data_IF_360266668877
#
_entry.id   IF_360266668877
#
_cell.length_a   1.000
_cell.length_b   1.000
_cell.length_c   1.000
_cell.angle_alpha   90.00
_cell.angle_beta   90.00
_cell.angle_gamma   90.00
#
_symmetry.space_group_name_H-M   'P 1'
#
loop_
_entity.id
_entity.type
_entity.pdbx_description
1 polymer ?
#
# COMPACT_ATOMS: atom_id res chain seq x y z
N UNK A 1 18.51 -13.84 2.63
CA UNK A 1 17.86 -14.12 3.76
C UNK A 1 16.54 -13.97 3.11
N UNK A 2 15.78 -14.60 2.50
CA UNK A 2 14.34 -14.23 1.80
C UNK A 2 13.93 -13.77 3.38
N UNK A 3 12.52 -12.59 3.39
CA UNK A 3 11.83 -12.34 4.89
C UNK A 3 10.73 -13.27 4.20
N UNK A 4 10.23 -13.87 5.04
CA UNK A 4 8.30 -14.21 4.70
C UNK A 4 7.88 -13.08 4.44
N UNK A 5 7.21 -13.18 3.96
CA UNK A 5 5.73 -12.14 3.65
C UNK A 5 5.18 -11.93 4.86
N UNK A 6 4.84 -12.46 5.75
CA UNK A 6 4.33 -12.00 7.08
C UNK A 6 5.12 -11.06 7.64
N UNK A 7 6.67 -11.37 7.88
CA UNK A 7 8.19 -10.69 8.03
C UNK A 7 8.09 -9.10 7.41
N UNK A 8 8.06 -9.66 6.22
CA UNK A 8 7.82 -7.41 5.52
C UNK A 8 6.95 -6.84 6.00
N UNK A 9 5.68 -7.30 6.12
CA UNK A 9 4.23 -6.72 6.14
C UNK A 9 4.28 -6.12 7.75
N UNK A 10 5.13 -7.10 8.74
CA UNK A 10 5.41 -7.05 9.60
C UNK A 10 6.27 -5.84 10.45
N UNK A 11 7.35 -5.42 9.62
CA UNK A 11 8.38 -4.56 9.40
C UNK A 11 7.49 -3.42 8.92
N UNK A 12 6.90 -3.31 8.15
CA UNK A 12 6.03 -2.24 7.39
C UNK A 12 5.16 -1.54 8.06
N UNK A 13 4.38 -2.28 8.77
CA UNK A 13 3.74 -1.59 10.32
C UNK A 13 4.17 -1.75 10.87
N UNK A 14 5.59 -2.07 11.90
CA UNK A 14 6.01 -1.65 12.92
C UNK A 14 6.84 -0.11 12.77
N UNK A 15 7.40 0.30 11.24
CA UNK A 15 7.47 1.54 10.99
C UNK A 15 6.47 2.61 11.35
N UNK A 16 5.33 2.54 10.94
CA UNK A 16 4.22 3.23 10.61
C UNK A 16 3.29 3.27 12.39
N UNK A 17 3.81 2.63 12.91
CA UNK A 17 3.42 2.31 14.63
C UNK A 17 4.08 3.10 15.84
N UNK A 18 4.82 4.13 15.30
CA UNK A 18 5.77 5.10 16.11
C UNK A 18 6.50 4.71 16.95
N UNK A 19 6.84 3.12 17.08
CA UNK A 19 8.03 2.88 17.89
C UNK A 19 9.29 3.54 17.44
N UNK A 20 9.92 4.25 18.58
CA UNK A 20 10.67 5.55 18.12
C UNK A 20 12.22 4.58 17.88
N UNK A 21 12.06 3.36 17.89
CA UNK A 21 13.44 2.51 17.80
C UNK A 21 12.86 2.02 16.13
N UNK A 22 12.92 2.70 15.24
CA UNK A 22 12.76 2.24 14.03
C UNK A 22 13.81 1.32 13.79
N UNK A 23 13.30 0.17 13.59
CA UNK A 23 14.41 -0.92 13.32
C UNK A 23 15.21 -0.33 12.42
N UNK A 24 16.90 -0.85 12.18
CA UNK A 24 17.44 -0.48 10.95
C UNK A 24 17.19 -1.17 9.58
N UNK A 25 15.88 -1.94 9.88
CA UNK A 25 15.30 -2.56 8.84
C UNK A 25 14.76 -1.64 7.59
N UNK A 26 14.15 -0.39 8.54
CA UNK A 26 13.58 0.43 7.34
C UNK A 26 14.56 1.26 6.30
N UNK A 27 15.70 1.11 6.72
CA UNK A 27 16.97 1.40 5.75
C UNK A 27 16.90 0.62 4.29
N UNK A 28 15.99 -0.68 4.41
CA UNK A 28 15.83 -1.83 3.02
C UNK A 28 14.74 -0.55 2.01
N UNK A 29 15.05 -0.39 1.25
CA UNK A 29 13.93 -0.18 -0.10
C UNK A 29 13.29 -1.39 -0.21
N UNK A 30 11.77 -0.47 -0.49
CA UNK A 30 11.00 -1.97 -0.48
C UNK A 30 10.22 -1.91 -1.92
N UNK A 31 9.58 -2.45 -2.58
CA UNK A 31 9.58 -2.15 -4.14
C UNK A 31 8.39 -3.67 -4.56
N UNK A 32 7.31 -2.98 -4.73
CA UNK A 32 6.15 -3.61 -5.18
C UNK A 32 6.11 -3.41 -6.72
N UNK A 33 5.63 -4.54 -7.29
CA UNK A 33 4.88 -4.90 -8.55
C UNK A 33 3.85 -4.78 -8.65
N UNK A 34 3.35 -4.43 -9.84
CA UNK A 34 1.50 -4.12 -10.13
C UNK A 34 1.33 -5.34 -11.19
N UNK A 35 0.53 -6.11 -11.05
CA UNK A 35 0.01 -7.00 -11.78
C UNK A 35 -1.41 -6.53 -12.75
N UNK A 36 -1.97 -6.78 -13.92
CA UNK A 36 -2.54 -6.31 -14.58
C UNK A 36 -4.41 -7.52 -13.99
N UNK A 37 -5.57 -6.91 -14.21
CA UNK A 37 -6.51 -7.74 -13.66
C UNK A 37 -6.69 -8.92 -14.88
N UNK A 38 -7.13 -9.84 -14.06
CA UNK A 38 -6.96 -11.52 -14.42
C UNK A 38 -5.68 -12.70 -14.77
N UNK A 39 -4.86 -11.38 -14.03
CA UNK A 39 -3.38 -12.24 -13.65
C UNK A 39 -3.45 -13.44 -13.21
N UNK A 40 -2.44 -14.49 -12.43
CA UNK A 40 -2.73 -15.82 -11.86
C UNK A 40 -1.38 -15.69 -11.44
N UNK A 41 -1.30 -16.93 -11.29
CA UNK A 41 -0.08 -17.49 -10.33
C UNK A 41 1.29 -17.16 -11.69
N UNK A 42 1.02 -17.95 -12.49
CA UNK A 42 2.35 -17.80 -13.84
C UNK A 42 2.62 -16.61 -14.42
N UNK A 43 1.32 -15.56 -14.37
CA UNK A 43 1.65 -14.01 -14.32
C UNK A 43 3.02 -13.37 -12.79
N UNK A 44 1.95 -13.74 -11.58
CA UNK A 44 2.93 -13.44 -11.25
C UNK A 44 4.35 -14.23 -10.83
N UNK A 45 4.97 -15.41 -11.14
CA UNK A 45 5.87 -15.84 -11.70
C UNK A 45 6.68 -15.27 -12.24
N UNK A 46 6.18 -14.74 -13.93
CA UNK A 46 7.03 -13.74 -14.85
C UNK A 46 7.40 -12.73 -14.44
N UNK A 47 6.76 -12.02 -13.12
CA UNK A 47 6.51 -10.54 -12.57
C UNK A 47 8.32 -11.08 -11.73
N UNK A 48 8.39 -11.69 -11.17
CA UNK A 48 8.75 -11.90 -9.76
C UNK A 48 10.83 -12.21 -10.73
N UNK A 49 10.56 -13.37 -11.78
CA UNK A 49 11.63 -13.48 -12.58
C UNK A 49 12.34 -12.67 -13.27
N UNK A 50 11.34 -11.51 -13.34
CA UNK A 50 12.09 -10.11 -14.59
C UNK A 50 12.71 -8.86 -12.88
N UNK A 51 12.09 -9.12 -11.54
CA UNK A 51 12.57 -8.26 -10.15
C UNK A 51 11.92 -9.47 -9.40
N UNK A 52 13.10 -9.36 -8.06
CA UNK A 52 12.51 -9.96 -6.77
C UNK A 52 11.20 -8.85 -6.35
N UNK A 53 10.23 -8.63 -6.50
CA UNK A 53 9.41 -7.36 -5.46
C UNK A 53 9.26 -7.95 -4.64
N UNK A 54 9.11 -7.22 -3.81
CA UNK A 54 9.02 -7.47 -1.99
C UNK A 54 7.31 -8.09 -1.66
N UNK A 55 6.37 -7.41 -2.93
CA UNK A 55 4.62 -6.99 -2.64
C UNK A 55 4.49 -6.94 -3.80
N UNK A 56 2.95 -8.02 -4.20
CA UNK A 56 2.24 -7.83 -5.25
C UNK A 56 1.31 -6.68 -5.86
N UNK A 57 0.98 -6.13 -6.26
CA UNK A 57 0.09 -4.76 -6.13
C UNK A 57 -1.23 -5.22 -6.95
N UNK A 58 -2.05 -5.21 -6.44
CA UNK A 58 -3.38 -5.27 -7.54
C UNK A 58 -4.25 -4.07 -7.16
N UNK A 59 -4.80 -3.16 -8.72
CA UNK A 59 -5.70 -2.32 -8.53
C UNK A 59 -7.02 -2.87 -8.49
N UNK A 60 -8.11 -2.35 -7.47
CA UNK A 60 -9.10 -2.22 -7.64
C UNK A 60 -9.93 -1.33 -8.28
N UNK A 61 -9.72 -0.15 -7.86
CA UNK A 61 -10.10 1.12 -8.51
C UNK A 61 -10.25 1.46 -9.95
N UNK A 62 -9.49 1.00 -10.37
CA UNK A 62 -9.50 1.12 -12.13
C UNK A 62 -9.76 -0.23 -12.43
N UNK A 63 -9.78 -1.23 -11.99
CA UNK A 63 -10.14 -2.12 -12.95
C UNK A 63 -11.04 -2.99 -12.39
N UNK A 64 -12.01 -4.30 -13.26
CA UNK A 64 -13.12 -4.80 -12.67
C UNK A 64 -12.96 -5.97 -11.58
N UNK A 65 -12.03 -5.52 -10.85
CA UNK A 65 -11.92 -6.52 -9.63
C UNK A 65 -13.29 -7.14 -8.60
N UNK A 66 -13.29 -8.54 -8.47
CA UNK A 66 -14.57 -8.86 -7.30
C UNK A 66 -13.90 -9.77 -6.15
N UNK A 67 -14.21 -10.06 -5.73
CA UNK A 67 -14.26 -10.88 -4.34
C UNK A 67 -13.35 -11.84 -4.85
N UNK A 68 -13.86 -12.95 -5.74
CA UNK A 68 -13.50 -14.18 -6.24
C UNK A 68 -11.90 -14.04 -6.56
N UNK A 69 -12.06 -12.93 -7.55
CA UNK A 69 -10.65 -12.48 -8.13
C UNK A 69 -9.66 -12.37 -7.34
N UNK A 70 -9.84 -11.51 -5.96
CA UNK A 70 -9.15 -10.96 -4.62
C UNK A 70 -8.60 -12.07 -4.33
N UNK A 71 -9.61 -13.32 -3.97
CA UNK A 71 -9.38 -14.68 -3.47
C UNK A 71 -8.47 -15.59 -3.87
N UNK A 72 -8.64 -15.62 -5.21
CA UNK A 72 -7.78 -16.26 -6.40
C UNK A 72 -6.31 -15.83 -5.87
N UNK A 73 -5.83 -13.85 -6.53
CA UNK A 73 -4.46 -14.04 -6.54
C UNK A 73 -4.30 -13.84 -5.17
N UNK A 74 -4.41 -13.55 -4.00
CA UNK A 74 -3.99 -13.81 -3.09
C UNK A 74 -3.74 -15.05 -2.37
N UNK A 75 -4.38 -16.25 -2.54
CA UNK A 75 -4.09 -17.96 -2.83
C UNK A 75 -2.66 -17.55 -3.78
N UNK A 76 -2.75 -17.44 -4.75
CA UNK A 76 -1.69 -17.79 -5.48
C UNK A 76 -0.65 -17.05 -5.10
N UNK A 77 -0.41 -15.88 -4.86
CA UNK A 77 0.87 -14.95 -3.97
C UNK A 77 1.11 -15.85 -2.93
N UNK A 78 0.50 -16.15 -1.93
CA UNK A 78 0.88 -16.96 -0.64
C UNK A 78 1.49 -17.77 -1.22
N UNK A 79 1.29 -18.72 -2.14
CA UNK A 79 2.01 -20.01 -2.46
C UNK A 79 3.63 -19.92 -2.94
N UNK A 80 3.62 -18.24 -3.55
CA UNK A 80 5.32 -17.79 -3.34
C UNK A 80 5.84 -16.44 -2.83
N UNK A 81 5.06 -17.08 -1.42
CA UNK A 81 5.37 -16.18 -0.22
C UNK A 81 5.50 -15.18 -0.80
N UNK A 82 4.54 -14.05 -0.88
CA UNK A 82 4.60 -12.36 -1.34
C UNK A 82 3.13 -12.12 -0.63
N UNK A 83 3.29 -10.80 -0.17
CA UNK A 83 2.23 -10.32 0.50
C UNK A 83 1.41 -9.49 -0.39
N UNK A 84 -0.32 -9.51 -0.47
CA UNK A 84 -0.90 -8.64 -1.73
C UNK A 84 -1.18 -7.22 -0.69
N UNK A 85 -0.55 -6.28 -1.42
CA UNK A 85 -1.28 -4.64 -2.00
C UNK A 85 -2.42 -4.91 -2.68
N UNK A 86 -3.60 -4.23 -2.18
CA UNK A 86 -5.30 -3.88 -3.00
C UNK A 86 -5.26 -3.07 -2.62
N UNK A 87 -5.58 -1.88 -3.51
CA UNK A 87 -6.09 -0.75 -3.77
C UNK A 87 -7.61 -1.15 -3.45
N UNK A 88 -8.75 -0.34 -2.99
CA UNK A 88 -9.70 -0.49 -3.26
C UNK A 88 -10.68 0.03 -3.99
N UNK A 89 -11.87 -0.30 -4.28
CA UNK A 89 -12.44 0.03 -5.60
C UNK A 89 -12.93 1.67 -5.05
N UNK A 90 -13.40 1.93 -4.20
CA UNK A 90 -13.53 3.39 -3.73
C UNK A 90 -13.89 3.70 -2.05
N UNK A 91 -13.24 4.78 -2.13
CA UNK A 91 -12.92 4.99 -0.46
C UNK A 91 -14.26 5.32 0.30
N UNK A 92 -14.97 5.99 -0.38
CA UNK A 92 -16.66 5.64 0.35
C UNK A 92 -17.22 3.98 0.88
N UNK A 93 -16.15 3.18 0.76
CA UNK A 93 -16.30 1.43 0.91
C UNK A 93 -15.01 1.02 1.76
N UNK A 94 -14.72 1.95 3.04
CA UNK A 94 -13.58 1.85 3.90
C UNK A 94 -14.49 0.95 4.71
N UNK A 95 -15.43 0.92 5.10
CA UNK A 95 -16.52 -0.04 6.17
C UNK A 95 -15.94 -1.59 5.81
N UNK A 96 -16.31 -1.70 4.53
CA UNK A 96 -15.95 -3.23 3.64
C UNK A 96 -14.38 -3.49 3.94
N UNK A 97 -13.70 -2.68 4.58
CA UNK A 97 -12.25 -3.09 4.69
C UNK A 97 -11.85 -4.44 5.29
N UNK A 98 -12.36 -5.24 6.65
CA UNK A 98 -12.53 -6.22 6.85
C UNK A 98 -12.81 -7.10 6.41
N UNK A 99 -14.14 -7.35 5.40
CA UNK A 99 -14.42 -8.10 4.38
C UNK A 99 -13.51 -8.03 3.24
N UNK A 100 -12.66 -7.10 2.90
CA UNK A 100 -11.61 -7.47 1.95
C UNK A 100 -10.60 -7.63 2.17
N UNK A 101 -9.71 -7.75 3.80
CA UNK A 101 -9.13 -8.34 4.11
C UNK A 101 -9.24 -9.74 4.84
N UNK A 102 -10.41 -10.12 4.76
CA UNK A 102 -10.92 -11.94 5.05
C UNK A 102 -10.62 -13.02 3.41
N UNK A 103 -10.09 -11.92 2.59
CA UNK A 103 -9.94 -13.02 0.92
C UNK A 103 -8.33 -12.63 0.82
N UNK A 104 -7.68 -11.81 2.25
CA UNK A 104 -5.78 -12.67 1.88
C UNK A 104 -5.02 -11.21 1.67
N UNK A 105 -5.56 -9.79 1.48
CA UNK A 105 -4.78 -9.06 0.81
C UNK A 105 -3.97 -8.76 2.80
N UNK A 106 -2.86 -8.29 2.73
CA UNK A 106 -1.97 -7.98 4.43
C UNK A 106 -1.86 -6.25 4.17
N UNK A 107 -1.89 -5.86 3.02
CA UNK A 107 -1.30 -4.02 2.74
C UNK A 107 -3.29 -3.47 1.80
N UNK A 108 -3.52 -2.78 2.59
CA UNK A 108 -5.09 -2.08 2.29
C UNK A 108 -4.29 -0.53 1.60
N UNK A 109 -4.96 -0.34 0.57
CA UNK A 109 -4.46 1.28 -0.12
C UNK A 109 -6.30 2.19 -0.33
N UNK A 110 -6.33 3.09 0.36
CA UNK A 110 -7.75 3.42 0.52
C UNK A 110 -7.43 4.83 -0.67
N UNK A 111 -7.88 5.03 -1.88
CA UNK A 111 -8.17 5.99 -2.96
C UNK A 111 -8.47 7.13 -2.59
N UNK A 112 -7.81 8.37 -2.80
CA UNK A 112 -8.73 9.69 -3.16
C UNK A 112 -9.10 10.00 -1.63
N UNK A 113 -7.97 9.85 -0.60
CA UNK A 113 -8.57 10.40 0.61
C UNK A 113 -8.53 11.69 1.00
N UNK A 114 -9.48 12.37 1.15
CA UNK A 114 -9.70 13.77 1.07
C UNK A 114 -10.15 14.50 2.86
N UNK A 115 -10.61 13.60 3.25
CA UNK A 115 -11.79 13.73 4.75
C UNK A 115 -10.76 13.17 6.05
N UNK A 116 -11.09 13.32 6.69
CA UNK A 116 -10.23 12.71 8.28
C UNK A 116 -11.20 11.58 8.34
N UNK A 117 -12.42 11.83 8.29
CA UNK A 117 -12.98 11.13 8.82
C UNK A 117 -13.16 9.52 7.77
N UNK A 118 -12.87 10.31 7.29
CA UNK A 118 -12.82 8.71 5.63
C UNK A 118 -11.23 7.76 6.11
N UNK A 119 -10.38 8.94 6.75
CA UNK A 119 -9.13 7.79 7.42
C UNK A 119 -9.57 7.21 8.34
N UNK A 120 -10.01 7.68 9.66
CA UNK A 120 -10.60 7.46 10.99
C UNK A 120 -11.61 5.86 10.61
N UNK A 121 -12.26 6.16 9.34
CA UNK A 121 -13.31 4.99 9.38
C UNK A 121 -12.47 3.72 8.65
N UNK A 122 -11.63 3.79 8.00
CA UNK A 122 -10.77 2.83 7.53
C UNK A 122 -9.77 1.85 8.50
N UNK A 123 -9.42 3.10 9.24
CA UNK A 123 -8.28 2.67 10.16
C UNK A 123 -9.08 1.98 11.37
N UNK A 124 -10.37 1.98 11.59
CA UNK A 124 -11.54 1.64 12.38
C UNK A 124 -12.21 -0.09 11.79
N UNK A 125 -12.01 0.15 10.67
CA UNK A 125 -12.38 -1.12 10.07
C UNK A 125 -11.22 -2.27 9.58
N UNK A 126 -9.88 -1.35 9.65
CA UNK A 126 -8.53 -2.08 9.40
C UNK A 126 -7.90 -3.28 10.41
N UNK A 127 -8.30 -2.84 11.86
CA UNK A 127 -7.82 -3.18 12.99
C UNK A 127 -9.15 -3.96 13.78
N UNK A 128 -8.47 -4.83 14.66
CA UNK A 128 -9.17 -5.39 15.45
C UNK A 128 -9.26 -4.98 16.43
N UNK A 129 -10.25 -5.05 17.42
CA UNK A 129 -10.42 -4.51 19.44
C UNK A 129 -8.68 -4.62 19.75
N UNK A 130 -8.38 -3.82 20.54
CA UNK A 130 -9.23 -2.27 21.02
C UNK A 130 -8.29 -1.46 20.02
N UNK A 131 -7.90 -1.65 18.83
CA UNK A 131 -7.28 -0.09 18.24
C UNK A 131 -8.25 0.15 17.26
N UNK A 132 -9.30 -0.83 16.77
CA UNK A 132 -9.84 -0.91 16.06
C UNK A 132 -11.53 -1.59 15.91
N UNK A 133 -12.44 -2.05 14.89
CA UNK A 133 -13.35 -2.41 15.43
C UNK A 133 -13.95 -3.62 14.05
N UNK A 134 -12.55 -4.06 13.57
CA UNK A 134 -13.15 -4.76 12.69
C UNK A 134 -13.80 -6.13 13.10
N UNK A 135 -14.62 -6.70 12.54
CA UNK A 135 -15.26 -7.96 12.54
C UNK A 135 -14.23 -9.31 12.29
N UNK A 136 -14.70 -10.30 13.51
CA UNK A 136 -14.13 -11.99 13.20
C UNK A 136 -14.87 -12.24 12.19
N UNK A 137 -14.22 -12.95 11.11
CA UNK A 137 -14.37 -13.68 10.19
C UNK A 137 -14.18 -15.12 9.90
N UNK A 138 -12.95 -15.30 11.05
CA UNK A 138 -11.63 -15.95 10.72
C UNK A 138 -10.68 -15.98 10.40
N UNK A 139 -9.65 -16.54 10.02
CA UNK A 139 -8.27 -15.73 9.55
C UNK A 139 -8.41 -15.97 7.90
N UNK A 140 -7.95 -14.56 7.41
CA UNK A 140 -7.98 -14.50 5.98
C UNK A 140 -7.13 -15.18 5.26
N UNK A 141 -6.08 -15.42 5.82
CA UNK A 141 -4.51 -15.69 5.68
C UNK A 141 -3.90 -16.42 7.20
N UNK A 142 -3.48 -17.80 6.74
CA UNK A 142 -2.89 -18.57 7.53
C UNK A 142 -1.63 -17.89 8.00
N UNK A 143 -1.06 -17.20 9.56
CA UNK A 143 -0.43 -16.09 10.01
C UNK A 143 1.06 -17.22 10.03
N UNK A 144 2.05 -16.73 9.67
CA UNK A 144 3.73 -17.86 9.71
C UNK A 144 3.56 -17.63 11.24
N UNK A 145 4.03 -18.65 12.18
CA UNK A 145 4.72 -18.57 13.53
C UNK A 145 3.81 -18.49 14.50
N UNK A 146 2.81 -19.02 14.63
CA UNK A 146 1.53 -18.40 15.37
C UNK A 146 1.17 -20.13 15.85
N UNK A 147 1.27 -20.77 16.86
CA UNK A 147 1.41 -22.03 17.37
C UNK A 147 -0.37 -22.16 17.03
N UNK A 148 -1.23 -21.15 17.61
CA UNK A 148 -2.73 -21.59 17.70
C UNK A 148 -3.34 -19.90 16.82
N UNK A 149 -4.18 -20.47 15.81
CA UNK A 149 -4.61 -19.42 14.94
C UNK A 149 -6.29 -19.13 16.18
N UNK A 150 -6.72 -18.14 16.12
CA UNK A 150 -8.18 -18.42 17.35
C UNK A 150 -8.43 -17.20 17.15
N UNK A 151 -9.39 -16.65 17.98
CA UNK A 151 -10.18 -15.37 17.96
C UNK A 151 -9.44 -13.93 18.66
N UNK A 152 -8.51 -15.28 19.33
CA UNK A 152 -7.36 -14.10 20.35
C UNK A 152 -6.02 -13.95 19.65
N UNK A 153 -5.52 -14.82 19.58
CA UNK A 153 -4.17 -14.77 19.14
C UNK A 153 -3.70 -13.96 17.22
N UNK A 154 -4.74 -14.50 16.39
CA UNK A 154 -4.72 -13.63 15.16
C UNK A 154 -5.22 -11.86 15.22
N UNK A 155 -6.55 -12.08 15.86
CA UNK A 155 -6.55 -10.59 15.93
C UNK A 155 -4.99 -9.87 16.29
N UNK A 156 -4.45 -9.82 17.82
CA UNK A 156 -3.36 -9.37 18.43
C UNK A 156 -1.84 -9.45 17.40
N UNK A 157 -1.91 -10.72 16.10
CA UNK A 157 -0.87 -10.41 15.34
C UNK A 157 -1.28 -9.93 14.22
N UNK A 158 -2.36 -9.47 14.03
CA UNK A 158 -3.18 -9.05 12.85
C UNK A 158 -2.78 -7.28 12.61
N UNK A 159 -2.84 -7.07 14.22
CA UNK A 159 -2.84 -5.84 14.48
C UNK A 159 -1.44 -4.86 14.67
N UNK A 160 -0.30 -6.04 14.45
CA UNK A 160 1.13 -5.65 14.41
C UNK A 160 1.55 -5.91 12.98
N UNK A 161 0.88 -6.66 12.26
CA UNK A 161 1.31 -7.28 10.78
C UNK A 161 0.21 -6.72 10.15
N UNK A 162 -0.76 -6.28 9.91
CA UNK A 162 -1.56 -5.71 8.80
C UNK A 162 -0.62 -3.95 8.18
N UNK A 163 -0.90 -3.27 6.57
CA UNK A 163 -0.16 -2.38 6.71
C UNK A 163 -1.77 -1.49 5.74
N UNK A 164 -1.70 -0.04 6.44
CA UNK A 164 -2.64 0.63 6.20
C UNK A 164 -2.34 1.95 4.71
N UNK A 165 -2.28 1.64 3.97
CA UNK A 165 -2.18 3.00 3.38
C UNK A 165 -3.16 3.93 2.78
N UNK A 166 -2.62 5.10 2.62
CA UNK A 166 -4.04 6.32 2.52
C UNK A 166 -3.24 6.90 1.22
N UNK A 167 -4.44 7.02 0.13
CA UNK A 167 -3.55 7.81 -1.22
C UNK A 167 -3.97 9.38 -1.30
N UNK A 168 -2.75 9.49 -1.41
CA UNK A 168 -3.43 11.59 -1.01
C UNK A 168 -2.48 11.70 -2.90
N UNK A 169 -3.27 12.40 -3.53
CA UNK A 169 -3.83 12.80 -4.88
C UNK A 169 -3.97 14.02 -5.05
N UNK A 170 -4.13 14.79 -4.33
CA UNK A 170 -5.04 16.42 -4.55
C UNK A 170 -3.44 16.89 -3.66
N UNK A 171 -3.25 18.49 -3.57
CA UNK A 171 -2.70 19.38 -3.37
C UNK A 171 -3.20 19.27 -1.61
N UNK A 172 -4.61 19.38 -1.56
CA UNK A 172 -4.88 19.70 -0.51
C UNK A 172 -5.09 18.21 0.41
N UNK A 173 -4.82 17.10 -0.07
CA UNK A 173 -4.65 16.08 0.85
C UNK A 173 -3.07 15.83 1.40
N UNK A 174 -1.94 16.47 0.44
CA UNK A 174 -0.71 16.44 0.70
C UNK A 174 -0.52 17.34 1.89
N UNK A 175 -1.66 18.98 2.01
CA UNK A 175 -1.45 19.47 3.04
C UNK A 175 -1.96 18.85 4.42
N UNK A 176 -2.91 18.05 4.12
CA UNK A 176 -3.73 17.04 5.23
C UNK A 176 -2.51 16.02 5.83
N UNK A 177 -1.69 15.57 5.37
CA UNK A 177 -0.76 14.45 5.91
C UNK A 177 -0.54 14.55 7.41
N UNK A 178 -0.46 16.19 7.85
CA UNK A 178 -0.37 15.98 9.43
C UNK A 178 -1.71 15.38 10.00
N UNK A 179 -3.17 15.84 10.06
CA UNK A 179 -4.25 15.41 10.07
C UNK A 179 -4.25 13.84 10.05
N UNK A 180 -4.35 13.33 8.63
CA UNK A 180 -4.27 11.90 8.24
C UNK A 180 -3.18 10.97 9.24
N UNK A 181 -1.73 11.67 9.32
CA UNK A 181 -1.27 10.52 10.34
C UNK A 181 -1.70 10.25 11.94
N UNK A 182 -2.74 9.55 11.54
CA UNK A 182 -3.41 8.68 13.10
C UNK A 182 -2.38 7.60 13.07
N UNK A 183 -2.80 7.28 14.00
CA UNK A 183 -2.12 5.99 14.84
C UNK A 183 -2.86 4.64 14.09
N UNK A 184 -2.09 4.02 13.62
CA UNK A 184 -2.91 2.68 12.44
C UNK A 184 -2.56 3.01 11.09
N UNK A 185 -2.27 4.55 10.30
CA UNK A 185 -1.61 4.64 9.39
C UNK A 185 -0.62 4.35 9.14
N UNK A 186 -0.26 3.40 7.79
CA UNK A 186 1.33 3.09 8.42
C UNK A 186 2.33 4.07 7.30
N UNK A 187 1.68 3.97 6.06
CA UNK A 187 2.07 4.65 4.99
C UNK A 187 1.06 5.40 3.85
N UNK A 188 2.05 6.75 3.39
CA UNK A 188 0.72 7.47 2.51
C UNK A 188 1.10 7.11 0.91
N UNK A 189 0.50 6.66 -0.03
CA UNK A 189 0.87 6.63 -1.71
C UNK A 189 0.51 7.41 -2.11
N UNK A 190 1.17 8.11 -3.08
CA UNK A 190 1.41 8.61 -4.11
C UNK A 190 0.81 8.69 -5.18
N UNK A 191 -0.33 9.24 -5.32
CA UNK A 191 -1.28 9.04 -6.96
C UNK A 191 -0.68 10.21 -7.87
N UNK A 192 -0.01 10.15 -8.27
CA UNK A 192 0.47 10.91 -9.80
C UNK A 192 -0.45 11.17 -10.83
N UNK A 193 -1.23 10.81 -10.80
CA UNK A 193 -2.18 11.13 -12.63
C UNK A 193 -3.02 12.09 -11.95
N UNK A 194 -4.04 11.88 -10.59
CA UNK A 194 -5.01 12.86 -10.12
C UNK A 194 -4.52 14.08 -10.14
N UNK A 195 -3.12 13.94 -9.04
CA UNK A 195 -1.99 15.00 -8.53
C UNK A 195 -2.30 16.08 -9.45
N UNK A 196 -1.39 15.30 -11.01
CA UNK A 196 -1.14 16.33 -11.91
C UNK A 196 -2.30 16.88 -12.46
N UNK A 197 -3.36 16.46 -12.31
CA UNK A 197 -4.69 16.95 -13.23
C UNK A 197 -4.74 18.41 -11.79
N UNK A 198 -4.92 17.76 -10.67
CA UNK A 198 -5.02 18.61 -9.45
C UNK A 198 -3.96 20.10 -9.37
N UNK A 199 -2.97 19.70 -9.57
CA UNK A 199 -1.74 20.74 -9.74
C UNK A 199 -1.75 21.67 -10.92
N UNK A 200 -2.24 21.25 -12.36
CA UNK A 200 -2.76 22.13 -13.39
C UNK A 200 -3.77 22.86 -13.17
N UNK A 201 -4.97 22.29 -12.14
CA UNK A 201 -5.83 23.31 -12.02
C UNK A 201 -5.95 24.40 -11.15
N UNK A 202 -4.56 24.43 -9.89
CA UNK A 202 -4.38 25.42 -8.87
C UNK A 202 -3.06 25.78 -9.28
N UNK A 203 -2.85 25.89 -10.36
CA UNK A 203 -0.94 26.83 -11.02
C UNK A 203 -0.19 27.80 -9.82
N UNK A 204 -1.14 28.70 -8.93
CA UNK A 204 -0.81 29.47 -8.59
C UNK A 204 -0.08 29.09 -6.67
N UNK A 205 -0.47 27.67 -6.52
CA UNK A 205 -0.14 26.59 -5.42
C UNK A 205 1.22 26.17 -5.10
N UNK A 206 1.90 26.91 -4.33
CA UNK A 206 3.79 26.41 -4.05
C UNK A 206 4.30 25.22 -4.60
N UNK A 207 3.14 24.34 -4.23
CA UNK A 207 3.45 23.08 -4.50
C UNK A 207 3.18 22.52 -6.43
N UNK A 208 2.35 23.24 -6.58
CA UNK A 208 1.96 23.05 -7.91
C UNK A 208 3.39 23.21 -9.16
N UNK A 209 4.29 23.50 -9.16
CA UNK A 209 5.31 23.85 -10.16
C UNK A 209 6.19 22.72 -10.68
N UNK A 210 6.48 21.86 -9.58
CA UNK A 210 7.00 20.44 -10.22
C UNK A 210 6.41 19.16 -9.43
N UNK A 211 6.25 17.93 -9.61
CA UNK A 211 6.20 16.44 -9.33
C UNK A 211 7.21 16.61 -8.26
N UNK A 212 8.43 16.86 -8.17
CA UNK A 212 9.49 16.98 -7.25
C UNK A 212 9.48 17.67 -6.04
N UNK A 213 8.74 19.26 -5.92
CA UNK A 213 8.64 19.98 -5.33
C UNK A 213 7.46 19.14 -4.31
N UNK A 214 6.36 18.81 -4.99
CA UNK A 214 5.18 18.18 -4.20
C UNK A 214 5.88 16.50 -3.67
N UNK A 215 6.25 16.30 -4.35
CA UNK A 215 6.84 14.48 -3.74
C UNK A 215 8.00 15.30 -2.19
N UNK A 216 9.05 16.02 -2.75
CA UNK A 216 9.43 16.04 -1.27
C UNK A 216 9.07 17.37 -0.39
N UNK A 217 7.86 18.05 -0.47
CA UNK A 217 6.84 18.58 0.69
C UNK A 217 6.48 17.17 1.45
N UNK A 218 5.62 16.13 0.70
CA UNK A 218 5.10 15.03 0.94
C UNK A 218 5.83 14.13 1.86
N UNK A 219 7.27 13.79 1.53
CA UNK A 219 8.18 13.25 2.13
C UNK A 219 8.49 13.27 3.60
N UNK A 220 9.07 14.77 3.46
CA UNK A 220 9.21 16.16 4.97
C UNK A 220 7.99 15.89 5.86
N UNK A 221 6.65 15.96 5.13
CA UNK A 221 5.48 15.65 6.20
C UNK A 221 5.50 14.43 6.56
N UNK A 222 5.58 13.77 5.76
CA UNK A 222 4.99 11.76 6.12
C UNK A 222 6.38 11.80 7.60
N UNK A 223 7.36 11.78 6.89
CA UNK A 223 8.51 11.66 8.27
C UNK A 223 8.56 12.75 9.48
N UNK A 224 8.14 13.59 9.26
CA UNK A 224 7.78 14.63 10.87
C UNK A 224 6.89 14.53 11.61
N UNK A 225 5.44 12.98 10.65
CA UNK A 225 4.75 12.76 11.46
C UNK A 225 5.09 11.08 11.63
N UNK A 226 5.64 10.46 11.62
CA UNK A 226 6.49 9.08 11.54
C UNK A 226 6.13 8.19 10.89
N UNK A 227 5.31 8.48 9.36
CA UNK A 227 4.96 7.71 8.12
C UNK A 227 6.00 7.65 6.97
N UNK A 228 5.57 6.61 6.40
CA UNK A 228 6.60 6.33 5.51
C UNK A 228 5.42 6.88 4.09
N UNK A 229 6.24 6.94 2.71
CA UNK A 229 5.65 7.14 1.69
C UNK A 229 6.47 6.71 0.85
N UNK A 230 4.84 5.78 -0.11
CA UNK A 230 4.60 4.99 -0.86
C UNK A 230 5.03 5.74 -2.27
N UNK A 231 5.82 5.90 -3.48
CA UNK A 231 5.60 6.53 -4.79
C UNK A 231 5.38 4.96 -5.92
N UNK A 232 4.05 5.75 -6.26
CA UNK A 232 3.75 5.06 -7.52
C UNK A 232 4.46 5.23 -8.51
N UNK A 233 5.52 4.74 -9.24
CA UNK A 233 6.17 4.55 -10.08
C UNK A 233 5.83 4.18 -11.75
N UNK A 234 5.63 4.85 -12.74
CA UNK A 234 5.75 4.25 -14.29
C UNK A 234 7.00 4.28 -15.08
N UNK A 235 7.77 4.69 -14.34
CA UNK A 235 9.35 4.20 -15.16
C UNK A 235 10.52 4.06 -13.71
N UNK A 236 10.91 3.07 -14.23
CA UNK A 236 11.72 2.23 -13.35
C UNK A 236 13.13 3.00 -13.11
N UNK A 237 13.23 3.84 -14.15
CA UNK A 237 14.73 4.72 -14.51
C UNK A 237 14.72 5.32 -13.22
N UNK A 238 13.31 5.88 -12.68
CA UNK A 238 13.57 6.97 -11.73
C UNK A 238 13.20 6.58 -10.15
N UNK A 239 13.92 5.14 -9.86
CA UNK A 239 14.12 4.70 -8.58
C UNK A 239 14.91 5.22 -7.53
N UNK A 240 15.93 5.17 -8.19
CA UNK A 240 17.21 5.90 -7.07
C UNK A 240 17.08 7.55 -7.23
N UNK A 241 16.18 8.07 -8.31
CA UNK A 241 15.93 9.24 -7.40
C UNK A 241 14.53 9.43 -6.40
N UNK A 242 13.62 8.72 -6.32
CA UNK A 242 12.84 8.38 -5.81
C UNK A 242 13.41 8.08 -4.05
N UNK A 243 14.06 7.22 -3.88
CA UNK A 243 15.11 6.98 -3.13
C UNK A 243 15.65 8.22 -2.43
N UNK A 244 16.57 8.78 -3.37
CA UNK A 244 17.41 9.89 -2.83
C UNK A 244 16.15 11.12 -2.55
N UNK A 245 14.95 11.03 -3.08
CA UNK A 245 14.18 12.23 -2.54
C UNK A 245 13.24 11.96 -1.32
N UNK A 246 13.76 10.39 -0.55
CA UNK A 246 13.43 9.98 0.45
C UNK A 246 12.44 9.43 0.98
N UNK A 247 11.62 8.47 -0.71
CA UNK A 247 10.56 7.80 -0.23
C UNK A 247 11.13 6.26 0.37
N UNK A 248 10.68 5.65 0.58
CA UNK A 248 10.71 3.97 1.21
C UNK A 248 10.29 3.46 0.83
N UNK A 249 8.88 3.31 -0.15
CA UNK A 249 8.40 2.24 -0.66
C UNK A 249 8.20 2.82 -2.20
N UNK A 250 8.17 1.67 -3.48
CA UNK A 250 7.83 2.11 -4.59
C UNK A 250 6.90 0.79 -5.03
N UNK A 251 6.34 1.32 -5.91
CA UNK A 251 4.78 0.55 -6.24
C UNK A 251 5.13 0.47 -8.08
N UNK A 252 6.00 -0.07 -8.09
CA UNK A 252 5.99 0.36 -9.82
C UNK A 252 4.84 -0.59 -10.77
N UNK A 253 4.15 0.36 -11.08
CA UNK A 253 3.36 0.15 -12.53
C UNK A 253 3.54 0.21 -13.50
N UNK A 254 3.04 -0.10 -15.17
CA UNK A 254 3.19 -0.27 -16.17
C UNK A 254 2.66 1.88 -16.73
N UNK A 255 3.22 1.80 -17.14
CA UNK A 255 2.50 2.89 -17.55
C UNK A 255 1.30 3.00 -19.31
N UNK A 256 0.80 3.57 -18.71
CA UNK A 256 -0.41 4.12 -19.40
C UNK A 256 -0.35 4.70 -20.66
N UNK A 257 0.70 4.83 -21.35
CA UNK A 257 1.40 4.91 -22.65
C UNK A 257 1.39 3.92 -23.38
N UNK A 258 1.63 2.81 -22.66
CA UNK A 258 2.06 1.41 -23.53
C UNK A 258 3.56 1.93 -24.14
N UNK A 259 4.84 2.70 -23.27
CA UNK A 259 5.93 2.36 -23.62
C UNK A 259 6.37 1.71 -22.45
N UNK A 260 6.02 0.65 -22.37
CA UNK A 260 6.30 -0.53 -21.70
C UNK A 260 7.53 -1.28 -22.18
N UNK A 261 8.36 -1.56 -21.51
CA UNK A 261 9.15 -3.13 -22.09
C UNK A 261 8.35 -4.07 -22.55
N UNK A 262 8.21 -4.60 -23.58
CA UNK A 262 7.47 -5.00 -24.55
C UNK A 262 8.07 -6.84 -24.15
N UNK A 263 9.33 -6.93 -23.24
CA UNK A 263 9.42 -7.99 -22.73
C UNK A 263 8.63 -8.38 -21.00
N UNK A 264 8.44 -7.47 -20.54
CA UNK A 264 7.28 -8.01 -19.39
C UNK A 264 6.07 -8.54 -20.04
N UNK A 265 5.53 -9.31 -18.94
CA UNK A 265 4.15 -10.08 -19.17
C UNK A 265 3.10 -9.50 -19.19
N UNK A 266 3.23 -8.01 -18.78
CA UNK A 266 2.17 -7.44 -18.87
C UNK A 266 2.21 -6.14 -19.78
N UNK A 267 1.75 -6.31 -21.13
CA UNK A 267 1.55 -5.04 -21.45
C UNK A 267 0.18 -5.00 -21.79
#
# INVERSE_FOLDING_TARGET
MIQSADAFSMNLAFAGKGNSSLPQALEEQVIGGAIMYGAGKEDIEKLLEYYDYDFISVDGQHSPTNEDYLLRICEAAQELDKPIHYRMDHRRNAYMIGNLLDHGPTIIEVPQSEELDLVREARDYFYYRPEGIRSWGGPGRPPEGLKEVNQHSYPAWWNKTGVLMIQIETLNAINNIPNFSLEGVDCFSWGPADLSIDRAAHPEHPFAQTDDTAIEHAVKLSKENGKQLCIRSYDRTLRNRYFDMGATILMEVQSLDGQLDKNLPFG
#
